data_IF_034675440131
#
_entry.id   IF_034675440131
#
_cell.length_a   1.000
_cell.length_b   1.000
_cell.length_c   1.000
_cell.angle_alpha   90.00
_cell.angle_beta   90.00
_cell.angle_gamma   90.00
#
_symmetry.space_group_name_H-M   'P 1'
#
loop_
_entity.id
_entity.type
_entity.pdbx_description
1 polymer ?
#
# COMPACT_ATOMS: atom_id res chain seq x y z
N UNK A 1 -6.45 -2.90 -15.71
CA UNK A 1 -4.96 -2.78 -16.44
C UNK A 1 -3.99 -2.25 -15.50
N UNK A 2 -2.96 -2.75 -15.46
CA UNK A 2 -2.35 -2.40 -14.04
C UNK A 2 -1.11 -1.10 -14.61
N UNK A 3 -1.41 -0.27 -13.49
CA UNK A 3 -0.88 1.32 -14.04
C UNK A 3 1.03 1.03 -13.36
N UNK A 4 1.41 -0.16 -13.55
CA UNK A 4 2.69 -0.49 -12.79
C UNK A 4 3.49 -0.23 -14.10
N UNK A 5 4.27 0.93 -13.77
CA UNK A 5 5.14 1.13 -14.57
C UNK A 5 7.22 0.76 -14.00
N UNK A 6 8.06 0.24 -15.23
CA UNK A 6 9.34 0.40 -14.61
C UNK A 6 10.19 1.38 -14.59
N UNK A 7 10.66 1.71 -13.02
CA UNK A 7 11.40 2.66 -12.37
C UNK A 7 12.44 3.18 -13.47
N UNK A 8 13.12 2.51 -14.05
CA UNK A 8 13.90 3.00 -14.97
C UNK A 8 13.69 3.90 -16.54
N UNK A 9 12.25 3.64 -16.88
CA UNK A 9 11.71 4.51 -17.62
C UNK A 9 11.47 5.71 -16.71
N UNK A 10 10.90 5.86 -15.95
CA UNK A 10 9.99 6.68 -15.19
C UNK A 10 11.07 7.86 -14.96
N UNK A 11 11.99 7.25 -14.51
CA UNK A 11 13.48 7.92 -14.26
C UNK A 11 13.89 8.88 -15.36
N UNK A 12 13.86 8.09 -16.57
CA UNK A 12 14.48 8.77 -17.66
C UNK A 12 13.51 9.99 -18.10
N UNK A 13 11.63 9.58 -18.26
CA UNK A 13 11.21 10.37 -18.54
C UNK A 13 11.14 11.96 -17.93
N UNK A 14 12.01 13.04 -18.83
CA UNK A 14 11.80 14.51 -18.19
C UNK A 14 10.52 14.93 -18.04
N UNK A 15 9.19 14.51 -18.18
CA UNK A 15 8.27 15.23 -17.48
C UNK A 15 7.95 14.46 -15.94
N UNK A 16 8.83 13.58 -15.64
CA UNK A 16 8.53 13.05 -14.17
C UNK A 16 8.57 13.99 -13.33
N UNK A 17 8.17 14.51 -12.45
CA UNK A 17 8.12 15.22 -11.36
C UNK A 17 9.59 15.34 -10.27
N UNK A 18 9.97 16.08 -10.48
CA UNK A 18 11.45 16.02 -9.83
C UNK A 18 11.50 14.99 -8.59
N UNK A 19 10.46 15.76 -7.29
CA UNK A 19 10.35 14.78 -6.24
C UNK A 19 10.31 13.33 -6.51
N UNK A 20 9.62 12.80 -7.40
CA UNK A 20 9.39 11.71 -7.36
C UNK A 20 10.56 10.88 -8.47
N UNK A 21 11.16 11.54 -9.03
CA UNK A 21 12.11 11.24 -10.10
C UNK A 21 13.47 10.86 -8.86
N UNK A 22 13.92 11.74 -7.96
CA UNK A 22 14.91 11.76 -7.10
C UNK A 22 14.19 10.57 -5.51
N UNK A 23 13.15 10.42 -5.56
CA UNK A 23 12.59 9.56 -4.62
C UNK A 23 12.81 7.66 -5.23
N UNK A 24 12.78 7.69 -6.61
CA UNK A 24 12.96 6.51 -7.43
C UNK A 24 14.26 6.29 -7.74
N UNK A 25 15.12 7.07 -7.69
CA UNK A 25 16.13 7.05 -8.10
C UNK A 25 17.13 6.23 -6.29
N UNK A 26 16.82 6.73 -5.20
CA UNK A 26 17.11 6.44 -4.09
C UNK A 26 16.58 5.03 -3.57
N UNK A 27 15.51 4.59 -4.35
CA UNK A 27 14.53 2.67 -4.41
C UNK A 27 15.97 1.82 -5.32
N UNK A 28 16.11 2.61 -6.40
CA UNK A 28 17.33 1.63 -7.09
C UNK A 28 18.75 1.45 -6.56
N UNK A 29 19.14 3.19 -6.13
CA UNK A 29 20.51 2.46 -5.37
C UNK A 29 20.76 1.63 -3.90
N UNK A 30 19.10 1.53 -3.25
CA UNK A 30 19.35 0.66 -2.15
C UNK A 30 18.98 -0.70 -2.86
N UNK A 31 18.33 -0.75 -3.73
CA UNK A 31 18.25 -2.35 -4.40
C UNK A 31 19.61 -2.71 -4.86
N UNK A 32 20.64 -1.74 -5.63
CA UNK A 32 21.82 -2.12 -6.04
C UNK A 32 22.76 -2.43 -5.11
N UNK A 33 22.49 -1.67 -3.73
CA UNK A 33 23.31 -2.08 -2.43
C UNK A 33 22.67 -2.99 -1.50
N UNK A 34 21.85 -3.25 -1.66
CA UNK A 34 21.19 -4.60 -1.25
C UNK A 34 21.91 -6.01 -1.90
N UNK A 35 21.65 -6.03 -3.16
CA UNK A 35 22.12 -6.76 -4.01
C UNK A 35 24.00 -7.02 -3.53
N UNK A 36 24.39 -5.46 -4.21
CA UNK A 36 26.12 -5.99 -4.21
C UNK A 36 26.57 -6.18 -2.93
N UNK A 37 26.44 -5.51 -1.92
CA UNK A 37 27.00 -5.68 -0.43
C UNK A 37 26.50 -6.34 0.49
N UNK A 38 25.17 -6.97 0.50
CA UNK A 38 24.18 -7.07 1.49
C UNK A 38 23.87 -8.60 0.63
N UNK A 39 24.48 -8.95 -0.06
CA UNK A 39 23.97 -10.06 -1.20
C UNK A 39 22.61 -11.14 -0.91
N UNK A 40 21.71 -9.73 -0.91
CA UNK A 40 20.56 -10.49 -1.18
C UNK A 40 19.73 -10.56 -2.30
N UNK A 41 18.98 -11.51 -2.50
CA UNK A 41 17.93 -11.77 -3.54
C UNK A 41 17.13 -10.94 -3.96
N UNK A 42 17.39 -9.75 -4.63
CA UNK A 42 16.71 -8.90 -4.97
C UNK A 42 15.95 -9.25 -5.82
N UNK A 43 16.15 -9.41 -7.11
CA UNK A 43 14.76 -10.34 -8.28
C UNK A 43 14.17 -9.19 -8.74
N UNK A 44 13.19 -9.09 -9.16
CA UNK A 44 12.31 -8.40 -9.22
C UNK A 44 11.56 -6.99 -8.55
N UNK A 45 11.87 -7.41 -6.85
CA UNK A 45 11.54 -6.71 -6.08
C UNK A 45 11.72 -5.20 -6.55
N UNK A 46 10.76 -4.43 -6.03
CA UNK A 46 11.21 -2.68 -6.42
C UNK A 46 11.91 -1.95 -7.42
N UNK A 47 11.12 -3.16 -9.03
CA UNK A 47 11.33 -2.55 -9.84
C UNK A 47 10.51 -1.57 -10.82
N UNK A 48 9.60 -2.10 -10.59
CA UNK A 48 7.67 -0.91 -10.71
C UNK A 48 7.68 0.32 -9.97
N UNK A 49 6.84 1.01 -10.48
CA UNK A 49 5.83 1.93 -9.20
C UNK A 49 4.77 2.22 -10.25
N UNK A 50 3.75 2.58 -9.27
CA UNK A 50 2.63 2.90 -9.75
C UNK A 50 2.27 4.15 -9.22
N UNK A 51 1.92 5.18 -9.83
CA UNK A 51 1.82 6.41 -9.74
C UNK A 51 0.49 6.59 -8.89
N UNK A 52 -0.26 7.00 -8.22
CA UNK A 52 -1.18 7.29 -7.65
C UNK A 52 -1.73 8.71 -7.86
N UNK A 53 -3.29 8.63 -8.34
CA UNK A 53 -3.43 10.64 -8.16
C UNK A 53 -3.79 11.02 -6.82
N UNK A 54 -3.94 10.40 -5.85
CA UNK A 54 -4.22 11.13 -4.23
C UNK A 54 -3.51 10.64 -3.98
N UNK A 55 -2.71 11.13 -2.79
CA UNK A 55 -1.96 10.91 -1.55
C UNK A 55 -2.35 9.55 -0.68
N UNK A 56 -3.42 8.48 -0.60
CA UNK A 56 -3.57 7.81 0.05
C UNK A 56 -4.11 6.08 -0.66
N UNK A 57 -2.82 5.40 -0.73
CA UNK A 57 -3.20 4.02 -1.42
C UNK A 57 -4.69 3.64 -1.26
N UNK A 58 -5.14 3.21 0.19
CA UNK A 58 -5.97 2.54 0.55
C UNK A 58 -5.79 2.72 2.29
N UNK A 59 -7.49 2.81 2.70
CA UNK A 59 -7.97 3.36 3.97
C UNK A 59 -8.02 2.10 4.42
N UNK A 60 -7.74 1.60 5.45
CA UNK A 60 -8.32 0.27 6.70
C UNK A 60 -8.84 0.59 7.44
N UNK A 61 -9.82 0.03 7.84
CA UNK A 61 -10.71 0.01 8.92
C UNK A 61 -10.29 -0.83 9.86
N UNK A 62 -10.10 -0.94 11.17
CA UNK A 62 -10.33 -1.87 12.37
C UNK A 62 -11.36 -1.29 13.73
N UNK A 63 -11.63 -2.20 14.20
CA UNK A 63 -12.98 -1.88 14.84
C UNK A 63 -12.33 -2.69 16.34
N UNK A 64 -12.70 -2.92 17.82
CA UNK A 64 -12.96 -3.58 18.61
C UNK A 64 -14.53 -3.25 19.09
N UNK A 65 -14.70 -4.62 19.79
CA UNK A 65 -16.07 -4.46 20.43
C UNK A 65 -16.14 -3.56 21.86
N UNK A 66 -17.37 -2.38 22.22
CA UNK A 66 -17.54 -1.40 22.90
C UNK A 66 -16.78 -1.42 24.49
N UNK A 67 -17.46 -2.83 25.02
CA UNK A 67 -17.13 -3.27 26.19
C UNK A 67 -15.66 -4.14 26.69
N UNK A 68 -15.11 -4.54 25.29
CA UNK A 68 -14.15 -5.23 25.70
C UNK A 68 -12.50 -4.96 24.64
N UNK A 69 -11.55 -5.18 24.91
CA UNK A 69 -10.26 -5.20 24.07
C UNK A 69 -9.83 -6.21 22.70
N UNK A 70 -11.18 -6.52 22.27
CA UNK A 70 -11.28 -7.73 21.65
C UNK A 70 -11.25 -7.34 20.01
N UNK A 71 -10.27 -7.60 18.88
CA UNK A 71 -10.76 -7.04 17.72
C UNK A 71 -12.08 -7.58 16.86
N UNK A 72 -13.02 -6.49 16.20
CA UNK A 72 -14.00 -6.86 15.51
C UNK A 72 -13.19 -7.65 14.07
N UNK A 73 -13.87 -8.91 13.48
CA UNK A 73 -12.75 -9.25 12.57
C UNK A 73 -14.01 -9.99 11.35
N UNK A 74 -13.20 -9.19 10.05
CA UNK A 74 -14.38 -9.87 8.70
C UNK A 74 -13.75 -11.30 8.47
N UNK A 75 -14.55 -12.04 7.90
CA UNK A 75 -14.67 -13.32 7.65
C UNK A 75 -14.68 -13.28 5.64
N UNK A 76 -13.72 -14.24 5.54
CA UNK A 76 -13.27 -13.90 3.93
C UNK A 76 -13.34 -16.04 3.95
N UNK A 77 -13.82 -16.46 2.57
CA UNK A 77 -14.35 -17.76 2.22
C UNK A 77 -12.47 -18.70 1.98
N UNK A 78 -11.57 -17.75 1.56
CA UNK A 78 -10.03 -18.33 1.59
C UNK A 78 -9.30 -17.90 2.37
N UNK A 79 -9.22 -16.39 3.00
CA UNK A 79 -8.35 -15.46 3.73
C UNK A 79 -8.79 -15.82 5.12
N UNK A 80 -10.29 -16.63 5.73
CA UNK A 80 -10.55 -16.72 6.84
C UNK A 80 -10.69 -15.12 7.72
N UNK A 81 -10.55 -15.20 9.07
CA UNK A 81 -10.83 -14.06 9.61
C UNK A 81 -9.94 -12.95 9.64
N UNK A 82 -9.97 -11.45 9.47
CA UNK A 82 -9.03 -10.97 9.43
C UNK A 82 -9.25 -9.64 10.80
N UNK A 83 -8.77 -9.18 11.35
CA UNK A 83 -8.71 -7.93 12.28
C UNK A 83 -9.00 -6.36 11.70
N UNK A 84 -9.14 -6.36 10.07
CA UNK A 84 -8.80 -5.60 9.42
C UNK A 84 -9.50 -5.44 8.15
N UNK A 85 -10.03 -4.51 7.49
CA UNK A 85 -9.84 -4.14 6.19
C UNK A 85 -9.81 -3.05 5.56
N UNK A 86 -9.58 -3.25 4.19
CA UNK A 86 -9.19 -2.35 3.43
C UNK A 86 -10.14 -2.04 2.27
N UNK A 87 -9.92 -0.64 2.13
CA UNK A 87 -11.00 -0.02 1.08
C UNK A 87 -9.78 1.29 0.35
N UNK A 88 -10.13 1.19 -1.06
CA UNK A 88 -10.11 1.60 -1.85
C UNK A 88 -10.96 2.88 -2.52
N UNK A 89 -12.25 2.87 -2.83
CA UNK A 89 -13.62 3.78 -1.62
C UNK A 89 -13.32 4.63 -0.43
N UNK A 90 -12.87 5.65 -0.25
CA UNK A 90 -12.97 5.93 1.17
C UNK A 90 -14.24 6.27 1.62
N UNK A 91 -15.32 7.02 0.81
CA UNK A 91 -16.62 7.16 1.43
C UNK A 91 -16.74 5.42 1.72
N UNK A 92 -16.69 4.42 1.44
CA UNK A 92 -17.05 3.05 1.57
C UNK A 92 -16.55 2.97 3.01
N UNK A 93 -15.43 3.00 3.63
CA UNK A 93 -14.63 2.68 4.67
C UNK A 93 -14.94 3.66 5.58
N UNK A 94 -15.50 5.02 5.59
CA UNK A 94 -15.99 6.03 6.23
C UNK A 94 -17.28 5.59 6.81
N UNK A 95 -18.31 5.03 5.83
CA UNK A 95 -19.29 4.37 6.30
C UNK A 95 -19.25 3.03 7.33
N UNK A 96 -18.37 2.39 6.58
CA UNK A 96 -18.19 0.99 7.12
C UNK A 96 -18.15 1.25 9.16
N UNK A 97 -16.76 2.22 8.94
CA UNK A 97 -16.13 2.73 10.32
C UNK A 97 -17.44 3.51 11.19
N UNK A 98 -18.56 4.21 10.46
CA UNK A 98 -19.76 4.67 11.15
C UNK A 98 -20.67 3.68 11.82
N UNK A 99 -20.58 2.81 10.76
CA UNK A 99 -21.76 1.81 11.10
C UNK A 99 -21.28 0.20 12.39
N UNK A 100 -19.83 0.12 12.18
CA UNK A 100 -19.53 -0.62 13.13
C UNK A 100 -19.42 0.34 14.25
N UNK A 101 -19.53 1.60 14.73
CA UNK A 101 -19.28 2.68 15.76
C UNK A 101 -20.47 2.25 16.51
N UNK A 102 -21.32 2.63 15.13
CA UNK A 102 -22.94 2.73 16.26
C UNK A 102 -23.23 1.32 16.48
N UNK A 103 -23.13 0.38 16.04
CA UNK A 103 -23.31 -1.52 16.33
C UNK A 103 -22.66 -2.12 17.66
N UNK A 104 -21.38 -0.50 18.06
CA UNK A 104 -21.40 -1.06 19.56
C UNK A 104 -19.94 -1.84 19.66
#
# INVERSE_FOLDING_TARGET
MSRRQPISEIIADPRTPKDARDKLKVVLAARKYAKDSLHLRAKNSFTTYSRLDHDTLVLVVSAAYRDTLKPYTWWFPIVGRVPYKGYFDFDAARREARDLADDG
#
